data_IF_518033279250
#
_entry.id   IF_518033279250
#
_cell.length_a   1.000
_cell.length_b   1.000
_cell.length_c   1.000
_cell.angle_alpha   90.00
_cell.angle_beta   90.00
_cell.angle_gamma   90.00
#
_symmetry.space_group_name_H-M   'P 1'
#
loop_
_entity.id
_entity.type
_entity.pdbx_description
1 polymer ?
#
# COMPACT_ATOMS: atom_id res chain seq x y z
N UNK A 1 -30.09 -32.81 11.29
CA UNK A 1 -28.51 -32.77 11.08
C UNK A 1 -27.72 -31.81 12.49
N UNK A 2 -27.98 -32.56 13.27
CA UNK A 2 -27.34 -31.38 14.53
C UNK A 2 -25.55 -30.94 14.36
N UNK A 3 -25.03 -29.96 14.32
CA UNK A 3 -23.93 -30.05 13.88
C UNK A 3 -23.60 -29.66 15.96
N UNK A 4 -22.38 -30.37 16.33
CA UNK A 4 -22.51 -30.59 17.51
C UNK A 4 -21.23 -29.47 17.27
N UNK A 5 -21.30 -28.20 18.37
CA UNK A 5 -20.19 -27.28 18.75
C UNK A 5 -19.14 -27.94 19.73
N UNK A 6 -18.00 -27.99 18.98
CA UNK A 6 -16.95 -28.65 19.64
C UNK A 6 -16.14 -27.16 19.80
N UNK A 7 -15.52 -27.09 21.19
CA UNK A 7 -14.61 -26.25 20.62
C UNK A 7 -13.45 -25.76 20.18
N UNK A 8 -13.38 -24.73 19.18
CA UNK A 8 -12.17 -24.53 18.58
C UNK A 8 -10.88 -24.95 19.26
N UNK A 9 -9.94 -25.97 19.23
CA UNK A 9 -8.54 -25.71 19.50
C UNK A 9 -7.59 -24.36 19.29
N UNK A 10 -8.06 -24.22 17.88
CA UNK A 10 -7.46 -22.54 17.18
C UNK A 10 -6.94 -21.35 18.05
N UNK A 11 -8.53 -21.07 19.18
CA UNK A 11 -8.62 -20.14 19.94
C UNK A 11 -7.74 -19.95 21.06
N UNK A 12 -6.95 -20.74 21.61
CA UNK A 12 -5.87 -21.18 22.62
C UNK A 12 -4.72 -20.45 21.60
N UNK A 13 -4.43 -21.22 20.62
CA UNK A 13 -3.11 -21.03 19.79
C UNK A 13 -3.23 -19.14 19.71
N UNK A 14 -2.18 -18.46 20.39
CA UNK A 14 -2.17 -17.12 20.18
C UNK A 14 -0.98 -16.73 18.76
N UNK A 15 -1.70 -15.72 18.36
CA UNK A 15 -1.12 -15.60 16.36
C UNK A 15 0.64 -15.74 16.55
N UNK A 16 1.05 -15.29 17.48
CA UNK A 16 2.34 -15.22 17.62
C UNK A 16 3.61 -16.18 18.00
N UNK A 17 2.92 -17.27 18.65
CA UNK A 17 3.03 -18.62 18.90
C UNK A 17 3.47 -19.38 17.69
N UNK A 18 3.16 -18.93 16.19
CA UNK A 18 3.21 -20.18 15.25
C UNK A 18 3.87 -19.18 14.02
N UNK A 19 3.95 -17.52 14.35
CA UNK A 19 4.49 -16.60 13.51
C UNK A 19 5.64 -15.98 14.05
N UNK A 20 6.40 -16.16 13.23
CA UNK A 20 8.02 -15.42 13.57
C UNK A 20 7.69 -14.18 13.10
N UNK A 21 7.65 -12.83 13.29
CA UNK A 21 7.49 -11.97 12.70
C UNK A 21 8.86 -11.02 12.71
N UNK A 22 9.24 -11.66 11.50
CA UNK A 22 10.95 -10.71 11.33
C UNK A 22 10.03 -9.39 10.43
N UNK A 23 10.52 -8.18 11.10
CA UNK A 23 10.57 -7.04 10.30
C UNK A 23 11.19 -6.91 9.32
N UNK A 24 10.35 -6.51 7.91
CA UNK A 24 11.24 -5.89 6.80
C UNK A 24 11.13 -4.60 6.57
N UNK A 25 12.62 -4.10 7.37
CA UNK A 25 13.31 -3.17 7.29
C UNK A 25 14.14 -2.35 6.21
N UNK A 26 14.09 -3.03 5.31
CA UNK A 26 14.73 -2.56 3.73
C UNK A 26 14.51 -1.92 3.39
N UNK A 27 14.49 -0.67 2.81
CA UNK A 27 14.32 0.43 1.98
C UNK A 27 15.18 0.48 0.67
N UNK A 28 15.04 0.87 -0.06
CA UNK A 28 15.74 0.96 -1.36
C UNK A 28 16.50 2.56 -0.96
N UNK A 29 18.43 2.09 -1.43
CA UNK A 29 19.29 3.26 -1.50
C UNK A 29 18.74 4.35 -2.16
N UNK A 30 18.92 5.46 -2.14
CA UNK A 30 18.93 6.70 -3.43
C UNK A 30 19.97 6.20 -5.00
N UNK A 31 20.49 5.48 -4.80
CA UNK A 31 21.22 4.56 -5.97
C UNK A 31 20.43 3.49 -6.81
N UNK A 32 19.77 2.63 -5.63
CA UNK A 32 18.94 1.44 -5.73
C UNK A 32 17.67 2.37 -6.75
N UNK A 33 16.93 3.66 -6.13
CA UNK A 33 15.81 4.21 -6.77
C UNK A 33 16.38 4.77 -8.03
N UNK A 34 17.23 5.16 -8.14
CA UNK A 34 17.72 6.07 -9.57
C UNK A 34 17.83 4.51 -10.67
N UNK A 35 18.02 3.65 -10.24
CA UNK A 35 18.68 2.75 -11.10
C UNK A 35 17.02 1.56 -11.47
N UNK A 36 16.01 1.46 -10.50
CA UNK A 36 14.79 1.20 -10.62
C UNK A 36 14.01 1.77 -11.42
N UNK A 37 14.32 3.88 -11.37
CA UNK A 37 13.16 4.44 -12.44
C UNK A 37 14.10 4.10 -13.96
N UNK A 38 15.07 4.30 -13.87
CA UNK A 38 15.82 3.65 -15.23
C UNK A 38 15.21 2.39 -15.73
N UNK A 39 15.16 1.67 -15.20
CA UNK A 39 14.66 0.12 -15.42
C UNK A 39 12.91 0.07 -15.88
N UNK A 40 12.61 0.88 -15.03
CA UNK A 40 10.78 0.73 -15.50
C UNK A 40 10.60 1.86 -17.09
N UNK A 41 11.62 1.81 -17.73
CA UNK A 41 11.32 2.50 -18.88
C UNK A 41 11.49 1.01 -20.12
N UNK A 42 12.23 0.29 -19.71
CA UNK A 42 12.62 -0.60 -20.64
C UNK A 42 11.67 -2.25 -19.76
N UNK A 43 11.28 -1.90 -18.72
CA UNK A 43 10.00 -2.95 -18.65
C UNK A 43 8.88 -3.05 -19.29
N UNK A 44 8.62 -4.17 -20.26
CA UNK A 44 7.30 -4.32 -20.86
C UNK A 44 6.09 -4.74 -19.72
N UNK A 45 5.68 -3.47 -19.87
CA UNK A 45 4.29 -3.12 -18.65
C UNK A 45 3.59 -2.11 -19.62
N UNK A 46 2.15 -1.82 -18.67
CA UNK A 46 0.91 -0.79 -18.73
C UNK A 46 1.51 0.50 -18.84
N UNK A 47 1.55 1.44 -19.46
CA UNK A 47 1.92 2.90 -19.54
C UNK A 47 1.22 3.62 -18.40
N UNK A 48 0.14 2.88 -17.67
CA UNK A 48 -0.17 3.12 -16.51
C UNK A 48 0.45 2.94 -15.29
N UNK A 49 0.76 1.55 -15.14
CA UNK A 49 1.71 1.02 -14.34
C UNK A 49 3.25 1.68 -14.06
N UNK A 50 3.78 2.60 -15.30
CA UNK A 50 4.95 3.04 -15.36
C UNK A 50 4.26 4.59 -14.93
N UNK A 51 3.65 5.41 -14.86
CA UNK A 51 2.83 6.20 -14.07
C UNK A 51 2.84 6.18 -13.19
N UNK A 52 2.14 5.30 -12.76
CA UNK A 52 1.70 4.96 -10.92
C UNK A 52 2.75 4.49 -10.31
N UNK A 53 3.74 4.09 -10.69
CA UNK A 53 5.25 3.71 -10.31
C UNK A 53 5.60 5.14 -9.69
N UNK A 54 5.68 6.28 -10.86
CA UNK A 54 6.77 7.24 -10.60
C UNK A 54 5.44 8.07 -9.28
N UNK A 55 4.18 8.22 -9.62
CA UNK A 55 3.73 9.01 -9.21
C UNK A 55 4.01 8.36 -7.39
N UNK A 56 4.10 6.95 -7.12
CA UNK A 56 4.24 6.47 -6.20
C UNK A 56 5.74 7.05 -5.27
N UNK A 57 6.47 7.17 -6.34
CA UNK A 57 7.81 7.92 -5.48
C UNK A 57 7.88 9.36 -5.27
N UNK A 58 6.96 9.94 -6.05
CA UNK A 58 6.98 11.43 -5.67
C UNK A 58 6.01 11.75 -4.43
N UNK A 59 5.12 11.01 -3.98
CA UNK A 59 3.78 11.02 -2.86
C UNK A 59 4.21 10.23 -1.88
N UNK A 60 5.04 8.79 -2.05
CA UNK A 60 5.27 8.44 -1.31
C UNK A 60 3.70 7.32 -0.72
N UNK A 61 2.49 7.47 -1.17
CA UNK A 61 1.20 6.91 -0.41
C UNK A 61 1.54 5.69 -0.32
N UNK A 62 0.05 5.06 0.50
CA UNK A 62 0.18 3.74 0.73
C UNK A 62 -0.30 3.51 -0.65
N UNK A 63 0.17 1.74 -1.17
CA UNK A 63 -0.12 1.25 -1.94
C UNK A 63 -2.22 1.17 -2.55
N UNK A 64 -2.66 1.05 -1.69
CA UNK A 64 -3.93 1.42 -1.60
C UNK A 64 -4.64 2.66 -2.14
N UNK A 65 -4.00 3.46 -1.43
CA UNK A 65 -4.32 4.96 -1.79
C UNK A 65 -4.34 5.02 -2.86
N UNK A 66 -3.16 5.15 -3.66
CA UNK A 66 -2.87 4.77 -4.64
C UNK A 66 -3.73 3.76 -6.25
N UNK A 67 -4.27 2.74 -5.32
CA UNK A 67 -4.99 2.05 -6.54
C UNK A 67 -5.83 2.44 -6.54
N UNK A 68 -7.17 2.47 -5.33
CA UNK A 68 -8.56 3.21 -5.38
C UNK A 68 -8.54 4.86 -5.46
N UNK A 69 -7.65 5.31 -5.80
CA UNK A 69 -7.44 7.10 -6.06
C UNK A 69 -8.69 7.26 -7.19
N UNK A 70 -9.45 8.54 -6.53
CA UNK A 70 -10.30 8.89 -7.75
C UNK A 70 -10.04 10.59 -7.98
N UNK A 71 -10.65 10.84 -9.58
CA UNK A 71 -10.21 12.22 -9.79
C UNK A 71 -10.83 12.99 -8.76
N UNK A 72 -11.93 13.05 -8.45
CA UNK A 72 -12.72 14.26 -7.42
C UNK A 72 -11.91 14.38 -6.17
N UNK A 73 -10.15 13.94 -5.89
CA UNK A 73 -9.42 13.84 -4.64
C UNK A 73 -8.50 14.40 -4.81
N UNK A 74 -8.12 14.75 -6.20
CA UNK A 74 -6.90 15.72 -7.14
C UNK A 74 -7.74 17.18 -7.38
N UNK A 75 -7.23 17.80 -6.78
CA UNK A 75 -6.97 19.09 -6.81
C UNK A 75 -6.02 19.78 -7.90
N UNK A 76 -6.18 20.08 -9.17
CA UNK A 76 -4.62 20.40 -9.67
C UNK A 76 -4.60 21.83 -10.36
N UNK A 77 -5.16 22.38 -9.40
CA UNK A 77 -5.17 24.21 -9.41
C UNK A 77 -4.52 24.49 -8.25
N UNK A 78 -4.81 23.95 -7.30
CA UNK A 78 -3.40 23.85 -6.48
C UNK A 78 -2.74 22.77 -5.87
N UNK A 79 -2.37 21.62 -6.90
CA UNK A 79 -1.77 20.55 -6.72
C UNK A 79 -1.76 19.65 -6.08
N UNK A 80 -2.65 19.90 -5.39
CA UNK A 80 -2.94 19.00 -3.97
C UNK A 80 -4.06 17.53 -3.77
N UNK A 81 -3.33 16.54 -3.45
CA UNK A 81 -4.21 15.33 -3.68
C UNK A 81 -4.59 14.75 -2.13
N UNK A 82 -6.12 15.23 -1.61
CA UNK A 82 -6.40 14.28 -0.59
C UNK A 82 -6.89 13.08 -0.36
N UNK A 83 -6.38 12.33 1.09
CA UNK A 83 -6.80 10.96 0.97
C UNK A 83 -7.86 11.15 2.16
N UNK A 84 -9.43 10.46 1.59
CA UNK A 84 -10.63 10.72 2.32
C UNK A 84 -10.01 9.45 3.61
N UNK A 85 -10.87 9.93 4.77
CA UNK A 85 -10.62 9.50 6.65
C UNK A 85 -11.00 7.92 6.20
N UNK A 86 -12.06 7.60 5.66
CA UNK A 86 -12.96 6.55 5.21
C UNK A 86 -11.91 5.11 4.40
N UNK A 87 -10.81 5.69 3.96
CA UNK A 87 -9.95 4.44 3.81
C UNK A 87 -8.40 4.54 4.26
N UNK A 88 -8.41 5.16 5.58
CA UNK A 88 -7.21 4.95 6.29
C UNK A 88 -7.48 4.00 7.20
N UNK A 89 -6.50 3.55 7.74
CA UNK A 89 -6.03 2.37 8.90
C UNK A 89 -6.17 2.77 10.56
N UNK A 90 -6.57 4.02 10.09
CA UNK A 90 -6.74 4.63 11.80
C UNK A 90 -7.37 6.11 11.32
N UNK A 91 -8.33 6.20 10.31
CA UNK A 91 -9.41 7.28 10.47
C UNK A 91 -8.76 8.54 10.77
N UNK A 92 -7.77 9.16 10.45
CA UNK A 92 -7.33 10.93 10.30
C UNK A 92 -6.97 11.15 9.02
N UNK A 93 -7.80 11.78 8.61
CA UNK A 93 -7.08 12.21 6.85
C UNK A 93 -6.04 12.58 6.96
N UNK A 94 -4.86 12.57 5.72
CA UNK A 94 -3.71 13.15 5.47
C UNK A 94 -4.05 13.85 3.83
N UNK A 95 -3.05 14.57 3.95
CA UNK A 95 -2.75 15.49 2.69
C UNK A 95 -1.08 15.37 2.31
N UNK A 96 -1.37 15.01 0.67
CA UNK A 96 -0.16 14.89 -0.19
C UNK A 96 0.22 15.86 -1.04
#
# INVERSE_FOLDING_TARGET
>A
MHGEKVANPADDVGPASIATFVPKDRSLSPTEIRVMLKQLDHVATLPTIRLGMRLFLLTMVRKSELQDAVWDEVDFENAVWTIPKERMKRSKAHNC
#
